data_IF_522951940921
#
_entry.id   IF_522951940921
#
_cell.length_a   1.000
_cell.length_b   1.000
_cell.length_c   1.000
_cell.angle_alpha   90.00
_cell.angle_beta   90.00
_cell.angle_gamma   90.00
#
_symmetry.space_group_name_H-M   'P 1'
#
loop_
_entity.id
_entity.type
_entity.pdbx_description
1 polymer ?
#
# COMPACT_ATOMS: atom_id res chain seq x y z
N UNK A 1 -9.35 44.71 7.69
CA UNK A 1 -8.71 44.47 8.79
C UNK A 1 -8.39 43.47 8.83
N UNK A 2 -7.07 43.37 8.79
CA UNK A 2 -6.32 41.72 8.92
C UNK A 2 -6.34 40.77 10.05
N UNK A 3 -7.20 39.28 9.24
CA UNK A 3 -7.14 38.91 10.25
C UNK A 3 -5.52 37.67 10.35
N UNK A 4 -4.87 37.94 11.61
CA UNK A 4 -3.64 36.95 11.23
C UNK A 4 -4.15 35.48 11.71
N UNK A 5 -3.59 34.47 10.50
CA UNK A 5 -3.59 33.37 10.74
C UNK A 5 -2.17 32.82 11.67
N UNK A 6 -3.16 32.18 12.84
CA UNK A 6 -2.05 31.26 13.82
C UNK A 6 -2.03 30.23 13.30
N UNK A 7 -0.63 30.16 12.75
CA UNK A 7 0.19 28.94 12.70
C UNK A 7 0.14 28.33 13.48
N UNK A 8 -0.35 26.90 14.01
CA UNK A 8 0.73 26.86 15.15
C UNK A 8 0.89 25.71 14.75
N UNK A 9 2.52 25.74 14.49
CA UNK A 9 3.84 25.05 14.63
C UNK A 9 3.29 24.14 15.76
N UNK A 10 3.91 22.65 15.37
CA UNK A 10 4.00 21.57 16.19
C UNK A 10 5.05 21.91 16.41
N UNK A 11 5.32 21.98 18.19
CA UNK A 11 6.75 21.87 18.74
C UNK A 11 8.13 22.46 17.98
N UNK A 12 8.34 23.31 17.46
CA UNK A 12 9.78 24.64 17.49
C UNK A 12 10.65 24.80 19.12
N UNK A 13 10.80 23.05 19.07
CA UNK A 13 11.38 23.33 20.48
C UNK A 13 11.61 21.57 20.80
N UNK A 14 12.41 20.79 20.22
CA UNK A 14 12.44 19.44 20.43
C UNK A 14 14.15 19.71 20.02
N UNK A 15 14.71 19.22 20.98
CA UNK A 15 16.38 18.98 21.31
C UNK A 15 16.21 17.58 20.02
N UNK A 16 17.26 17.47 19.12
CA UNK A 16 17.43 16.08 18.38
C UNK A 16 16.73 15.25 19.18
N UNK A 17 15.73 14.21 18.65
CA UNK A 17 15.58 12.79 19.28
C UNK A 17 16.67 11.93 19.06
N UNK A 18 16.89 11.08 20.10
CA UNK A 18 18.02 10.09 20.30
C UNK A 18 17.90 9.13 19.02
N UNK A 19 19.05 9.14 18.48
CA UNK A 19 18.78 8.23 17.14
C UNK A 19 18.50 7.20 16.94
N UNK A 20 17.26 6.83 16.15
CA UNK A 20 16.36 5.85 16.05
C UNK A 20 17.16 4.63 15.02
N UNK A 21 17.88 3.53 16.05
CA UNK A 21 18.61 2.20 15.24
C UNK A 21 18.27 1.95 14.12
N UNK A 22 18.77 1.31 13.29
CA UNK A 22 17.73 0.57 11.95
C UNK A 22 16.57 1.14 11.10
N UNK A 23 17.08 2.41 11.07
CA UNK A 23 16.25 3.43 10.44
C UNK A 23 16.84 4.58 10.57
N UNK A 24 16.55 6.04 9.22
CA UNK A 24 16.40 7.32 9.16
C UNK A 24 15.60 7.88 8.29
N UNK A 25 15.82 9.57 8.65
CA UNK A 25 14.95 10.20 7.95
C UNK A 25 15.03 10.56 6.08
N UNK A 26 14.05 11.03 5.81
CA UNK A 26 14.15 11.61 4.25
C UNK A 26 14.45 12.86 3.90
N UNK A 27 14.78 13.35 2.75
CA UNK A 27 14.78 14.97 2.91
C UNK A 27 13.54 15.36 2.33
N UNK A 28 13.24 16.66 2.76
CA UNK A 28 11.97 17.31 2.07
C UNK A 28 12.16 19.00 2.19
N UNK A 29 12.69 19.44 1.15
CA UNK A 29 12.73 20.99 1.46
C UNK A 29 11.44 21.25 0.96
N UNK A 30 11.32 22.85 1.34
CA UNK A 30 10.13 23.42 1.29
C UNK A 30 10.20 23.72 -0.43
N UNK A 31 8.70 23.15 -0.22
CA UNK A 31 8.64 23.42 -1.46
C UNK A 31 8.38 22.38 -2.52
N UNK A 32 9.40 20.91 -1.98
CA UNK A 32 9.40 19.63 -3.06
C UNK A 32 8.00 18.76 -2.91
N UNK A 33 7.34 18.97 -1.36
CA UNK A 33 6.56 18.00 -1.18
C UNK A 33 6.55 16.53 -1.41
N UNK A 34 7.58 15.94 -1.08
CA UNK A 34 8.04 14.47 -0.86
C UNK A 34 7.60 14.00 -0.31
N UNK A 35 6.54 14.32 0.99
CA UNK A 35 6.72 13.54 2.05
C UNK A 35 5.69 12.46 1.38
N UNK A 36 4.88 12.70 0.76
CA UNK A 36 4.07 11.03 -0.11
C UNK A 36 4.54 10.38 -0.69
N UNK A 37 5.91 10.12 -1.41
CA UNK A 37 7.04 9.73 -1.64
C UNK A 37 7.92 9.20 -0.87
N UNK A 38 8.24 9.77 0.08
CA UNK A 38 9.05 9.50 1.59
C UNK A 38 8.35 8.68 2.16
N UNK A 39 7.25 8.73 2.43
CA UNK A 39 6.81 7.76 3.55
C UNK A 39 5.93 6.28 2.32
N UNK A 40 5.98 6.18 1.19
CA UNK A 40 6.31 4.69 0.19
C UNK A 40 7.33 3.87 0.32
N UNK A 41 8.47 5.18 -0.04
CA UNK A 41 10.08 4.09 0.11
C UNK A 41 10.15 4.04 1.52
N UNK A 42 10.24 4.68 2.98
CA UNK A 42 10.25 3.90 4.22
C UNK A 42 9.18 2.85 4.73
N UNK A 43 8.08 2.75 4.00
CA UNK A 43 7.15 1.92 4.23
C UNK A 43 7.87 0.61 3.68
N UNK A 44 7.89 0.24 2.31
CA UNK A 44 8.44 -0.14 1.51
C UNK A 44 10.03 -1.05 2.08
N UNK A 45 10.76 -0.21 2.06
CA UNK A 45 12.15 -0.62 2.69
C UNK A 45 11.99 -1.60 3.86
N UNK A 46 11.09 -0.88 5.21
CA UNK A 46 10.93 -1.56 6.38
C UNK A 46 10.18 -2.93 5.79
N UNK A 47 9.63 -3.47 4.72
CA UNK A 47 9.21 -4.79 4.62
C UNK A 47 10.48 -5.69 3.94
N UNK A 48 11.08 -6.44 4.53
CA UNK A 48 12.27 -7.37 4.45
C UNK A 48 12.16 -8.31 3.27
N UNK A 49 11.32 -8.66 2.44
CA UNK A 49 11.07 -9.16 1.29
C UNK A 49 10.82 -8.54 0.02
N UNK A 50 10.52 -6.98 0.19
CA UNK A 50 10.70 -6.19 -0.53
C UNK A 50 12.01 -5.70 -0.86
N UNK A 51 11.81 -5.09 0.50
CA UNK A 51 13.55 -4.48 0.30
C UNK A 51 14.70 -5.32 -0.32
N UNK A 52 14.83 -6.82 0.27
CA UNK A 52 15.97 -7.90 -0.43
C UNK A 52 16.01 -7.52 -1.84
N UNK A 53 14.36 -8.41 -2.24
CA UNK A 53 14.07 -8.30 -3.73
C UNK A 53 14.17 -6.89 -4.58
N UNK A 54 14.45 -6.07 -4.04
CA UNK A 54 14.66 -4.60 -4.96
C UNK A 54 15.97 -4.37 -4.81
N UNK A 55 16.68 -4.62 -3.66
CA UNK A 55 18.38 -4.42 -3.98
C UNK A 55 19.06 -5.68 -4.57
N UNK A 56 18.52 -6.70 -4.87
CA UNK A 56 18.64 -7.75 -5.60
C UNK A 56 18.70 -7.51 -7.15
N UNK A 57 17.84 -6.66 -7.30
CA UNK A 57 18.09 -5.97 -8.79
C UNK A 57 19.53 -5.98 -9.54
N UNK A 58 19.72 -6.43 -10.44
CA UNK A 58 20.89 -6.30 -11.42
C UNK A 58 21.24 -5.02 -12.38
N UNK A 59 21.49 -3.55 -11.89
CA UNK A 59 21.53 -2.75 -12.09
C UNK A 59 22.15 -3.09 -14.16
N UNK A 60 22.88 -3.84 -14.64
CA UNK A 60 23.01 -4.08 -15.36
C UNK A 60 22.09 -4.98 -16.58
N UNK A 61 21.35 -5.70 -15.92
CA UNK A 61 20.24 -6.99 -16.88
C UNK A 61 19.05 -5.01 -17.32
N UNK A 62 19.09 -4.14 -15.99
CA UNK A 62 17.99 -3.19 -16.48
C UNK A 62 18.74 -1.89 -17.68
N UNK A 63 20.02 -1.64 -17.80
CA UNK A 63 20.77 -0.85 -18.04
C UNK A 63 20.82 -1.38 -19.32
N UNK A 64 21.00 -3.03 -19.78
CA UNK A 64 20.06 -3.57 -21.30
C UNK A 64 19.46 -3.44 -21.96
N UNK A 65 17.99 -3.37 -20.83
CA UNK A 65 17.06 -2.98 -21.45
C UNK A 65 16.36 -1.92 -21.80
N UNK A 66 17.17 -0.34 -21.34
CA UNK A 66 17.44 0.50 -21.59
C UNK A 66 17.78 1.05 -22.79
N UNK A 67 19.01 -0.19 -23.65
CA UNK A 67 19.50 -0.04 -24.60
C UNK A 67 19.11 -0.63 -26.00
N UNK A 68 17.92 -1.46 -25.68
CA UNK A 68 17.36 -2.93 -26.77
C UNK A 68 16.61 -1.92 -27.54
N UNK A 69 16.25 -0.65 -27.54
CA UNK A 69 15.47 -0.10 -28.68
C UNK A 69 15.90 0.86 -29.78
N UNK A 70 16.46 -0.05 -31.03
CA UNK A 70 16.48 0.43 -32.20
C UNK A 70 15.85 0.66 -32.89
N UNK A 71 16.17 1.78 -34.05
CA UNK A 71 15.15 2.73 -34.62
C UNK A 71 14.19 2.24 -35.96
N UNK A 72 13.71 0.81 -35.82
CA UNK A 72 13.31 0.63 -36.82
C UNK A 72 11.76 -0.13 -36.17
N UNK A 73 11.29 0.11 -35.27
CA UNK A 73 9.75 -0.42 -34.41
C UNK A 73 8.79 -0.04 -35.25
N UNK A 74 7.73 -0.75 -35.57
CA UNK A 74 6.63 -0.21 -35.78
C UNK A 74 5.70 0.58 -34.96
N UNK A 75 4.63 1.68 -35.42
CA UNK A 75 4.60 2.78 -34.48
C UNK A 75 3.36 1.78 -32.65
N UNK A 76 3.18 0.94 -32.94
CA UNK A 76 2.50 0.52 -31.65
C UNK A 76 3.72 -0.13 -30.64
N UNK A 77 4.65 -0.68 -31.23
CA UNK A 77 6.24 -1.03 -30.83
C UNK A 77 6.82 -0.32 -29.82
N UNK A 78 6.77 0.96 -30.70
CA UNK A 78 7.52 2.10 -30.19
C UNK A 78 7.13 2.61 -28.40
N UNK A 79 5.99 2.86 -28.68
CA UNK A 79 5.30 3.46 -27.51
C UNK A 79 5.35 2.15 -26.44
N UNK A 80 5.22 0.94 -26.45
CA UNK A 80 5.18 0.13 -25.49
C UNK A 80 7.09 -0.03 -25.20
N UNK A 81 7.76 -0.34 -25.67
CA UNK A 81 9.06 0.18 -25.50
C UNK A 81 9.16 1.37 -24.54
N UNK A 82 9.14 2.19 -25.09
CA UNK A 82 9.32 3.85 -24.60
C UNK A 82 8.83 3.65 -22.51
N UNK A 83 7.61 3.30 -22.68
CA UNK A 83 7.07 2.56 -21.36
C UNK A 83 7.64 1.83 -20.54
N UNK A 84 8.12 1.05 -21.32
CA UNK A 84 9.38 0.11 -20.49
C UNK A 84 10.18 0.64 -20.16
N UNK A 85 10.90 1.71 -21.25
CA UNK A 85 12.16 2.76 -20.48
C UNK A 85 12.30 3.19 -19.47
N UNK A 86 10.82 3.90 -19.60
CA UNK A 86 10.63 4.88 -18.70
C UNK A 86 10.26 4.39 -16.95
N UNK A 87 9.66 2.97 -17.10
CA UNK A 87 9.34 2.29 -16.06
C UNK A 87 10.95 1.83 -15.59
N UNK A 88 11.78 0.69 -16.38
CA UNK A 88 13.27 0.70 -16.09
C UNK A 88 13.95 1.85 -15.07
N UNK A 89 13.63 3.16 -15.53
CA UNK A 89 14.41 4.24 -15.20
C UNK A 89 13.65 4.59 -13.66
N UNK A 90 12.59 4.48 -13.22
CA UNK A 90 12.17 4.42 -12.23
C UNK A 90 12.29 3.44 -11.15
N UNK A 91 11.99 2.24 -11.78
CA UNK A 91 12.57 1.04 -10.84
C UNK A 91 13.75 1.82 -10.41
N UNK A 92 14.91 1.97 -11.41
CA UNK A 92 16.52 2.10 -11.60
C UNK A 92 16.89 3.38 -10.24
N UNK A 93 16.05 4.35 -9.83
CA UNK A 93 16.06 5.84 -9.34
C UNK A 93 15.95 5.10 -7.62
N UNK A 94 14.20 4.23 -7.70
CA UNK A 94 13.85 3.68 -6.58
C UNK A 94 15.22 3.10 -6.01
N UNK A 95 15.71 1.86 -6.70
CA UNK A 95 16.27 0.95 -6.23
C UNK A 95 18.11 2.02 -5.41
N UNK A 96 18.28 2.87 -6.45
CA UNK A 96 19.37 3.80 -5.88
C UNK A 96 18.94 4.35 -4.62
N UNK A 97 17.59 5.05 -4.51
CA UNK A 97 17.33 5.59 -3.43
C UNK A 97 17.13 4.87 -1.80
N UNK A 98 16.89 3.45 -2.31
CA UNK A 98 16.70 2.00 -1.31
C UNK A 98 18.35 1.72 -0.84
N UNK A 99 19.19 2.23 -1.99
CA UNK A 99 20.65 1.91 -1.54
C UNK A 99 20.86 2.94 -0.20
N UNK A 100 20.83 4.18 -0.93
CA UNK A 100 21.42 5.39 0.00
C UNK A 100 20.28 5.19 1.20
N UNK A 101 19.36 4.62 1.43
CA UNK A 101 18.35 5.13 2.48
C UNK A 101 18.94 3.94 3.58
N UNK A 102 19.41 2.30 3.20
CA UNK A 102 20.01 1.18 3.44
C UNK A 102 21.53 1.61 4.21
N UNK A 103 21.88 2.06 3.27
CA UNK A 103 23.43 2.75 3.98
C UNK A 103 23.26 3.55 5.43
N UNK A 104 22.73 4.85 5.44
CA UNK A 104 22.38 5.79 5.89
C UNK A 104 21.46 4.93 7.73
N UNK A 105 20.24 4.09 7.01
CA UNK A 105 19.67 3.58 8.03
C UNK A 105 20.74 2.50 9.19
N UNK A 106 21.71 1.92 8.50
CA UNK A 106 23.13 1.07 9.16
C UNK A 106 24.29 1.90 9.14
N UNK A 107 23.81 3.43 9.55
CA UNK A 107 25.34 3.60 9.41
C UNK A 107 25.62 3.84 11.35
N UNK A 108 26.92 4.08 11.57
CA UNK A 108 26.80 4.21 13.01
C UNK A 108 26.73 5.78 13.97
N UNK A 109 26.11 5.98 14.54
CA UNK A 109 25.17 7.06 14.70
C UNK A 109 26.41 8.72 14.70
N UNK A 110 28.07 8.07 14.54
CA UNK A 110 28.95 9.05 14.79
C UNK A 110 29.27 10.02 13.54
N UNK A 111 28.49 8.77 12.40
CA UNK A 111 28.33 9.57 10.47
C UNK A 111 27.21 9.68 9.93
N UNK A 112 26.28 9.63 10.78
CA UNK A 112 24.92 10.35 10.83
C UNK A 112 24.93 11.92 10.27
N UNK A 113 25.81 12.61 10.51
CA UNK A 113 26.46 13.82 10.17
C UNK A 113 25.96 14.18 8.55
N UNK A 114 26.15 13.05 7.63
CA UNK A 114 25.58 12.70 6.17
C UNK A 114 24.12 12.84 6.26
N UNK A 115 23.68 14.54 5.37
CA UNK A 115 22.05 14.45 5.44
C UNK A 115 21.35 13.73 4.88
N UNK A 116 19.92 13.94 5.42
CA UNK A 116 18.93 13.13 5.01
C UNK A 116 19.25 12.36 3.72
N UNK A 117 18.65 11.39 3.06
CA UNK A 117 19.06 10.46 2.05
C UNK A 117 17.50 11.50 0.99
N UNK A 118 18.17 12.01 -0.06
CA UNK A 118 17.47 12.82 -0.78
C UNK A 118 16.27 11.92 -2.01
N UNK A 119 15.06 12.07 -1.88
CA UNK A 119 13.94 11.13 -3.06
C UNK A 119 13.62 11.96 -4.35
N UNK A 120 15.10 13.41 -4.49
CA UNK A 120 14.62 13.70 -5.83
C UNK A 120 15.20 13.68 -7.08
N UNK A 121 16.08 12.29 -7.27
CA UNK A 121 15.92 11.29 -8.28
C UNK A 121 15.04 10.76 -8.74
N UNK A 122 14.23 9.96 -7.65
CA UNK A 122 13.44 9.11 -7.73
C UNK A 122 11.87 10.08 -8.01
N UNK A 123 11.64 11.20 -7.64
CA UNK A 123 10.75 12.09 -7.93
C UNK A 123 10.65 12.80 -9.15
N UNK A 124 11.96 12.75 -9.73
CA UNK A 124 12.06 13.21 -11.47
C UNK A 124 11.96 11.90 -12.40
N UNK A 125 11.99 10.91 -11.94
CA UNK A 125 11.82 9.45 -12.68
C UNK A 125 10.45 9.39 -12.74
N UNK A 126 9.30 9.52 -10.96
CA UNK A 126 8.06 9.63 -11.35
C UNK A 126 7.42 10.60 -12.41
N UNK A 127 7.84 11.57 -11.83
CA UNK A 127 7.34 12.68 -13.48
C UNK A 127 7.63 12.82 -14.60
N UNK A 128 9.01 11.92 -15.16
CA UNK A 128 9.15 11.53 -16.58
C UNK A 128 8.06 10.36 -16.88
N UNK A 129 7.59 9.70 -16.10
CA UNK A 129 6.42 8.65 -16.91
C UNK A 129 5.58 8.86 -17.09
N UNK A 130 4.97 9.94 -16.41
CA UNK A 130 3.81 10.99 -16.45
C UNK A 130 3.76 12.04 -17.54
N UNK A 131 4.97 12.05 -17.78
CA UNK A 131 5.51 12.99 -18.96
C UNK A 131 4.54 13.60 -20.18
N UNK A 132 3.75 14.68 -20.28
CA UNK A 132 2.69 15.01 -20.86
C UNK A 132 1.32 14.77 -20.36
N UNK A 133 1.29 14.85 -19.22
CA UNK A 133 0.21 14.51 -17.87
C UNK A 133 0.21 15.58 -17.04
N UNK A 134 -0.59 16.09 -16.42
CA UNK A 134 -1.06 16.98 -15.19
C UNK A 134 -0.42 16.07 -13.93
N UNK A 135 -0.10 14.90 -14.22
CA UNK A 135 -0.29 13.87 -12.58
C UNK A 135 1.13 13.65 -11.92
N UNK A 136 1.49 14.08 -10.78
CA UNK A 136 2.63 13.62 -10.48
C UNK A 136 3.99 14.57 -10.96
N UNK A 137 3.74 15.59 -11.62
CA UNK A 137 5.04 16.45 -11.79
C UNK A 137 5.50 16.87 -10.20
N UNK A 138 6.46 17.80 -10.71
CA UNK A 138 7.46 17.87 -9.54
C UNK A 138 6.88 19.41 -8.63
N UNK A 139 6.89 19.75 -7.15
CA UNK A 139 6.37 20.60 -6.37
C UNK A 139 4.77 20.40 -6.53
N UNK A 140 4.15 19.13 -6.34
CA UNK A 140 2.86 18.68 -6.26
C UNK A 140 3.01 17.61 -5.14
N UNK A 141 2.11 18.03 -4.22
CA UNK A 141 1.64 17.00 -3.59
C UNK A 141 0.97 15.61 -4.27
N UNK A 142 0.85 14.32 -4.04
CA UNK A 142 -0.02 13.39 -4.72
C UNK A 142 -0.19 12.09 -3.51
N UNK A 143 -1.24 11.49 -3.86
CA UNK A 143 -1.67 10.60 -2.99
C UNK A 143 -0.82 9.62 -2.89
N UNK A 144 -0.10 8.74 -2.01
CA UNK A 144 0.60 7.96 -1.74
C UNK A 144 0.59 6.61 -2.07
N UNK A 145 -1.06 6.39 -1.86
CA UNK A 145 -1.44 5.26 -2.53
C UNK A 145 -1.31 5.07 -4.12
N UNK A 146 -1.62 6.03 -4.52
CA UNK A 146 -1.28 6.21 -6.22
C UNK A 146 -0.07 5.67 -6.19
N UNK A 147 0.78 6.47 -5.95
CA UNK A 147 1.97 6.65 -5.84
C UNK A 147 2.69 4.86 -5.67
N UNK A 148 2.39 4.71 -4.76
CA UNK A 148 2.65 3.16 -4.41
C UNK A 148 2.02 1.93 -5.62
N UNK A 149 0.93 2.44 -6.16
CA UNK A 149 0.24 1.30 -7.41
C UNK A 149 1.38 1.69 -8.74
N UNK A 150 1.98 3.07 -8.90
CA UNK A 150 2.27 3.32 -9.93
C UNK A 150 4.13 2.31 -9.79
N UNK A 151 4.72 2.68 -8.95
CA UNK A 151 5.89 1.99 -8.49
C UNK A 151 5.78 0.17 -8.77
N UNK A 152 4.01 -0.37 -8.20
CA UNK A 152 4.17 -1.62 -8.54
C UNK A 152 3.94 -1.58 -9.75
N UNK A 153 2.95 -1.02 -11.04
CA UNK A 153 3.22 -1.41 -12.21
C UNK A 153 4.29 -1.06 -12.96
N UNK A 154 5.43 0.01 -12.57
CA UNK A 154 6.62 -0.10 -13.30
C UNK A 154 7.70 -1.04 -12.51
N UNK A 155 7.31 -1.57 -11.94
CA UNK A 155 8.85 -2.86 -11.32
C UNK A 155 7.82 -4.09 -12.22
N UNK A 156 6.50 -4.35 -12.46
CA UNK A 156 5.83 -5.17 -12.88
C UNK A 156 6.26 -4.73 -14.95
N UNK A 157 5.99 -4.05 -14.87
CA UNK A 157 6.42 -3.48 -16.22
C UNK A 157 8.03 -3.14 -17.21
N UNK A 158 9.13 -3.13 -15.67
CA UNK A 158 10.31 -3.69 -16.65
C UNK A 158 10.55 -4.78 -16.39
N UNK A 159 9.44 -5.94 -15.64
CA UNK A 159 9.98 -7.30 -15.58
C UNK A 159 10.36 -7.89 -14.35
N UNK A 160 9.89 -7.27 -12.97
CA UNK A 160 10.58 -7.48 -12.43
C UNK A 160 9.62 -8.22 -11.27
N UNK A 161 9.38 -9.47 -11.20
CA UNK A 161 8.02 -10.48 -11.22
C UNK A 161 7.93 -10.48 -9.46
N UNK A 162 8.95 -10.42 -8.87
CA UNK A 162 8.78 -10.17 -7.54
C UNK A 162 7.66 -9.73 -6.48
N UNK A 163 6.94 -8.39 -7.33
CA UNK A 163 5.93 -8.22 -6.77
C UNK A 163 4.14 -8.12 -6.91
N UNK A 164 4.18 -9.44 -7.92
CA UNK A 164 3.24 -10.25 -8.16
C UNK A 164 3.40 -11.63 -6.82
N UNK A 165 4.64 -11.68 -6.86
CA UNK A 165 4.84 -13.45 -5.61
C UNK A 165 4.59 -12.78 -4.85
N UNK A 166 4.70 -11.08 -4.15
CA UNK A 166 4.81 -10.80 -3.21
C UNK A 166 3.55 -10.36 -2.67
N UNK A 167 2.93 -9.26 -3.60
CA UNK A 167 1.70 -8.76 -3.15
C UNK A 167 0.56 -9.49 -3.69
N UNK A 168 0.89 -9.80 -5.14
CA UNK A 168 -0.72 -10.49 -6.15
C UNK A 168 -1.46 -11.59 -5.19
N UNK A 169 -2.66 -10.18 -5.53
CA UNK A 169 -3.81 -11.25 -4.60
C UNK A 169 -4.64 -11.76 -5.82
N UNK A 170 -4.00 -13.10 -5.83
CA UNK A 170 -5.02 -13.42 -7.19
C UNK A 170 -6.78 -14.31 -6.13
N UNK A 171 -7.84 -13.73 -7.15
CA UNK A 171 -9.07 -13.71 -7.15
C UNK A 171 -9.18 -14.53 -8.37
N UNK A 172 -10.42 -15.22 -8.31
CA UNK A 172 -11.73 -15.45 -8.94
C UNK A 172 -12.81 -14.77 -8.37
N UNK A 173 -13.52 -14.25 -9.25
CA UNK A 173 -14.89 -13.69 -9.22
C UNK A 173 -16.09 -14.66 -10.21
N UNK A 174 -16.91 -15.21 -9.60
CA UNK A 174 -18.17 -15.55 -10.20
C UNK A 174 -19.42 -15.24 -8.89
N UNK A 175 -20.64 -15.95 -10.12
CA UNK A 175 -21.91 -15.59 -9.63
C UNK A 175 -22.48 -16.97 -9.56
N UNK A 176 -23.09 -17.53 -8.30
CA UNK A 176 -23.30 -18.36 -8.38
C UNK A 176 -25.32 -18.59 -8.01
N UNK A 177 -25.97 -19.47 -8.63
CA UNK A 177 -27.61 -19.46 -8.69
C UNK A 177 -27.67 -20.45 -7.60
N UNK A 178 -27.92 -21.08 -7.22
CA UNK A 178 -28.85 -21.96 -6.95
C UNK A 178 -29.92 -22.33 -7.42
N UNK A 179 -30.90 -21.58 -8.04
CA UNK A 179 -31.84 -21.95 -8.62
C UNK A 179 -31.49 -22.68 -9.82
N UNK A 180 -30.61 -21.88 -10.69
CA UNK A 180 -29.98 -22.52 -11.90
C UNK A 180 -29.38 -23.03 -11.38
N UNK A 181 -29.02 -24.69 -12.82
CA UNK A 181 -28.31 -25.77 -12.72
C UNK A 181 -26.97 -25.57 -14.29
N UNK A 182 -26.04 -25.74 -13.84
CA UNK A 182 -24.99 -26.21 -14.48
C UNK A 182 -24.84 -27.19 -15.05
N UNK A 183 -23.52 -27.71 -15.21
CA UNK A 183 -22.93 -29.05 -15.85
C UNK A 183 -23.08 -30.11 -14.70
N UNK A 184 -23.63 -31.06 -14.81
CA UNK A 184 -24.09 -32.10 -13.62
C UNK A 184 -24.87 -32.05 -12.39
N UNK A 185 -25.84 -30.90 -12.44
CA UNK A 185 -26.76 -30.48 -11.94
C UNK A 185 -25.93 -30.17 -10.54
N UNK A 186 -25.13 -29.35 -10.46
CA UNK A 186 -24.60 -27.91 -9.71
C UNK A 186 -25.02 -26.86 -9.98
N UNK A 187 -25.40 -26.51 -8.60
CA UNK A 187 -25.61 -24.53 -8.65
C UNK A 187 -24.50 -23.99 -9.90
N UNK A 188 -25.71 -23.11 -10.69
CA UNK A 188 -25.19 -22.37 -12.16
C UNK A 188 -23.85 -21.71 -11.46
N UNK A 189 -22.84 -21.67 -11.50
CA UNK A 189 -21.52 -20.86 -11.68
C UNK A 189 -20.82 -19.82 -12.71
N UNK A 190 -21.61 -18.70 -12.89
CA UNK A 190 -21.57 -17.65 -14.57
C UNK A 190 -20.29 -16.55 -13.99
N UNK A 191 -20.23 -15.90 -14.80
CA UNK A 191 -19.32 -14.57 -14.72
C UNK A 191 -18.04 -15.14 -13.85
N UNK A 192 -17.49 -16.19 -14.43
CA UNK A 192 -16.29 -16.53 -13.93
C UNK A 192 -15.29 -15.58 -14.18
N UNK A 193 -14.57 -15.02 -13.34
CA UNK A 193 -13.21 -14.39 -14.20
C UNK A 193 -12.23 -14.25 -13.20
N UNK A 194 -10.98 -14.45 -13.93
CA UNK A 194 -9.68 -14.54 -12.96
C UNK A 194 -8.89 -13.36 -13.04
N UNK A 195 -7.98 -12.15 -12.17
CA UNK A 195 -7.38 -11.57 -12.28
C UNK A 195 -6.93 -11.56 -10.62
N UNK A 196 -5.72 -10.43 -10.96
CA UNK A 196 -4.59 -10.42 -9.84
C UNK A 196 -4.58 -8.74 -9.61
N UNK A 197 -4.98 -8.59 -8.35
CA UNK A 197 -4.49 -7.19 -7.64
C UNK A 197 -3.42 -7.05 -6.84
N UNK A 198 -2.67 -5.89 -6.36
CA UNK A 198 -1.82 -5.52 -6.05
C UNK A 198 -2.28 -4.70 -4.79
N UNK A 199 -3.19 -4.12 -4.51
CA UNK A 199 -3.91 -3.82 -3.74
C UNK A 199 -5.57 -4.04 -3.09
N UNK A 200 -6.01 -4.18 -2.02
CA UNK A 200 -6.95 -4.05 -1.77
C UNK A 200 -7.66 -2.79 -1.19
N UNK A 201 -8.45 -2.08 -2.35
CA UNK A 201 -9.22 -0.66 -1.86
C UNK A 201 -10.48 -1.18 -0.56
N UNK A 202 -10.43 -0.49 -0.09
CA UNK A 202 -11.73 -0.69 1.16
C UNK A 202 -12.34 1.04 1.12
N UNK A 203 -13.38 1.36 1.27
CA UNK A 203 -14.34 2.30 1.48
C UNK A 203 -14.09 2.21 3.06
N UNK A 204 -13.61 3.65 3.43
CA UNK A 204 -14.11 3.44 5.35
C UNK A 204 -15.16 3.67 5.79
N UNK A 205 -16.36 4.83 4.36
CA UNK A 205 -17.36 4.86 4.70
C UNK A 205 -18.43 2.88 4.98
N UNK A 206 -17.84 2.21 3.93
CA UNK A 206 -17.82 0.83 3.68
C UNK A 206 -18.28 -0.10 4.89
N UNK A 207 -16.27 0.23 5.62
CA UNK A 207 -16.46 -0.77 6.74
C UNK A 207 -17.18 0.13 7.95
N UNK A 208 -17.34 1.56 8.39
CA UNK A 208 -18.29 1.88 9.41
C UNK A 208 -19.76 1.46 9.59
N UNK A 209 -20.39 1.58 7.93
CA UNK A 209 -21.68 0.74 7.92
C UNK A 209 -22.28 -0.40 8.42
N UNK A 210 -20.93 -1.36 7.65
CA UNK A 210 -20.87 -2.54 8.27
C UNK A 210 -20.73 -3.32 9.54
N UNK A 211 -20.01 -2.48 10.27
CA UNK A 211 -19.79 -2.69 11.64
C UNK A 211 -20.96 -2.40 12.08
N UNK A 212 -21.86 -1.59 12.53
CA UNK A 212 -23.35 -1.41 12.50
C UNK A 212 -24.44 -2.30 12.25
N UNK A 213 -24.25 -2.42 10.89
CA UNK A 213 -24.99 -3.92 10.71
C UNK A 213 -24.82 -5.19 11.63
N UNK A 214 -23.28 -5.71 11.42
CA UNK A 214 -23.21 -6.91 12.10
C UNK A 214 -23.52 -6.41 13.53
N UNK A 215 -23.38 -5.66 14.12
CA UNK A 215 -23.90 -5.25 15.62
C UNK A 215 -25.06 -5.47 16.03
N UNK A 216 -26.25 -4.88 15.03
CA UNK A 216 -27.60 -5.03 14.92
C UNK A 216 -27.94 -6.82 14.67
N UNK A 217 -26.85 -7.41 13.86
CA UNK A 217 -27.44 -8.85 14.41
C UNK A 217 -26.75 -9.74 15.16
N UNK A 218 -26.41 -8.89 16.49
CA UNK A 218 -25.24 -9.63 17.43
C UNK A 218 -24.09 -10.56 16.91
N UNK A 219 -23.80 -10.28 15.49
CA UNK A 219 -22.55 -10.62 14.84
C UNK A 219 -21.39 -10.07 16.05
N UNK A 220 -20.17 -10.70 16.45
CA UNK A 220 -18.60 -10.11 15.96
C UNK A 220 -18.27 -9.54 14.97
N UNK A 221 -17.85 -8.21 14.99
CA UNK A 221 -17.61 -7.31 13.76
C UNK A 221 -15.72 -6.88 14.47
N UNK A 222 -15.80 -8.73 13.53
CA UNK A 222 -13.76 -8.33 12.96
C UNK A 222 -13.59 -8.04 11.54
N UNK A 223 -12.88 -7.39 11.26
CA UNK A 223 -11.99 -6.48 10.20
C UNK A 223 -12.39 -7.41 8.83
N UNK A 224 -12.26 -9.17 8.74
CA UNK A 224 -12.60 -10.27 7.70
C UNK A 224 -13.54 -10.25 7.54
N UNK A 225 -15.00 -9.98 8.95
CA UNK A 225 -16.08 -9.92 8.32
C UNK A 225 -16.90 -8.74 7.71
N UNK A 226 -16.49 -7.57 7.92
CA UNK A 226 -16.77 -6.56 7.21
C UNK A 226 -16.00 -6.34 5.45
N UNK A 227 -14.92 -6.85 5.91
CA UNK A 227 -14.37 -6.86 4.22
C UNK A 227 -14.89 -7.96 3.40
N UNK A 228 -15.62 -9.16 3.25
CA UNK A 228 -16.16 -9.57 2.76
C UNK A 228 -17.29 -8.90 2.58
N UNK A 229 -17.93 -8.15 3.49
CA UNK A 229 -19.50 -7.46 3.30
C UNK A 229 -19.32 -6.16 2.30
N UNK A 230 -17.84 -5.44 3.07
CA UNK A 230 -17.71 -4.13 1.57
C UNK A 230 -17.36 -4.67 0.53
N UNK A 231 -17.17 -5.61 -0.25
CA UNK A 231 -17.45 -5.62 -1.50
C UNK A 231 -18.12 -6.59 -2.06
N UNK A 232 -19.51 -5.93 -1.82
CA UNK A 232 -20.82 -6.86 -2.15
C UNK A 232 -21.43 -6.08 -4.17
N UNK A 233 -20.58 -6.21 -4.49
CA UNK A 233 -21.30 -6.22 -6.28
C UNK A 233 -22.41 -6.93 -6.31
N UNK A 234 -22.90 -6.45 -7.50
CA UNK A 234 -24.37 -7.69 -7.90
C UNK A 234 -23.56 -7.59 -9.35
N UNK A 235 -24.12 -8.98 -9.98
CA UNK A 235 -24.06 -9.16 -11.33
C UNK A 235 -25.26 -10.11 -11.78
N UNK A 236 -25.75 -9.88 -12.98
CA UNK A 236 -26.85 -10.90 -13.44
C UNK A 236 -26.27 -12.52 -13.55
N UNK A 237 -27.17 -13.30 -13.48
CA UNK A 237 -26.78 -14.53 -13.56
C UNK A 237 -26.67 -15.00 -15.13
N UNK A 238 -25.80 -15.09 -16.05
CA UNK A 238 -25.58 -15.16 -17.36
C UNK A 238 -26.87 -16.67 -17.97
N UNK A 239 -27.25 -15.89 -19.05
CA UNK A 239 -28.28 -16.04 -19.92
C UNK A 239 -28.03 -17.08 -21.09
N UNK A 240 -26.69 -16.89 -21.19
CA UNK A 240 -25.94 -17.45 -22.37
C UNK A 240 -25.14 -18.81 -21.65
N UNK A 241 -25.26 -18.83 -20.17
CA UNK A 241 -24.73 -20.50 -19.75
C UNK A 241 -26.30 -20.90 -18.88
N UNK A 242 -27.50 -20.89 -19.63
CA UNK A 242 -28.69 -21.48 -19.36
C UNK A 242 -29.47 -20.11 -17.47
N UNK A 243 -28.49 -19.53 -17.58
CA UNK A 243 -28.69 -18.39 -16.30
C UNK A 243 -30.10 -17.93 -16.54
N UNK A 244 -30.44 -17.24 -15.26
CA UNK A 244 -31.91 -17.22 -15.17
C UNK A 244 -31.93 -15.60 -15.37
N UNK A 245 -31.07 -14.30 -15.48
CA UNK A 245 -30.89 -12.82 -15.73
C UNK A 245 -30.79 -12.19 -14.73
N UNK A 246 -31.31 -13.11 -13.44
CA UNK A 246 -31.33 -12.49 -11.99
C UNK A 246 -30.25 -11.82 -11.41
N UNK A 247 -29.67 -10.47 -10.73
CA UNK A 247 -29.35 -10.24 -10.00
C UNK A 247 -28.96 -10.76 -8.84
N UNK A 248 -27.09 -10.93 -8.73
CA UNK A 248 -26.84 -12.44 -7.70
C UNK A 248 -25.72 -11.53 -7.14
N UNK A 249 -25.18 -11.66 -5.97
CA UNK A 249 -23.90 -11.01 -5.31
C UNK A 249 -23.07 -11.67 -5.73
N UNK A 250 -22.15 -11.37 -6.66
CA UNK A 250 -20.30 -11.81 -6.82
C UNK A 250 -19.63 -11.87 -5.78
N UNK A 251 -19.35 -13.33 -5.51
CA UNK A 251 -18.42 -14.10 -4.59
C UNK A 251 -16.92 -13.62 -4.95
N UNK A 252 -15.92 -13.92 -4.27
CA UNK A 252 -14.77 -13.26 -4.81
C UNK A 252 -13.66 -14.61 -3.90
N UNK A 253 -12.79 -15.45 -4.11
CA UNK A 253 -12.28 -16.46 -3.93
C UNK A 253 -10.44 -16.31 -3.79
N UNK A 254 -9.81 -16.90 -3.21
CA UNK A 254 -8.32 -17.22 -3.39
C UNK A 254 -8.22 -18.16 -5.24
N UNK A 255 -7.44 -17.87 -5.51
CA UNK A 255 -6.94 -18.88 -6.58
C UNK A 255 -5.17 -18.87 -5.81
N UNK A 256 -5.30 -20.15 -5.65
CA UNK A 256 -4.13 -21.10 -4.72
C UNK A 256 -3.57 -20.32 -3.77
N UNK A 257 -2.71 -20.37 -3.24
CA UNK A 257 -2.08 -19.58 -2.21
C UNK A 257 -2.23 -18.06 -2.10
N UNK A 258 -2.57 -17.72 -0.68
CA UNK A 258 -2.71 -16.16 -0.56
C UNK A 258 -1.40 -15.59 -0.44
N UNK A 259 -1.13 -14.34 -0.92
CA UNK A 259 0.60 -13.53 -1.12
C UNK A 259 0.83 -13.17 -0.20
N UNK A 260 2.09 -13.21 -0.04
CA UNK A 260 3.05 -12.79 1.47
C UNK A 260 2.58 -11.60 2.16
N UNK A 261 2.55 -10.49 1.29
CA UNK A 261 2.72 -9.08 1.98
C UNK A 261 1.09 -9.19 0.99
N UNK A 262 -0.06 -8.38 2.32
CA UNK A 262 -1.55 -7.89 1.60
C UNK A 262 -1.41 -5.92 1.88
N UNK A 263 -1.34 -5.41 1.29
CA UNK A 263 -1.50 -4.17 0.87
C UNK A 263 -3.04 -3.19 0.77
N UNK A 264 -3.59 -2.88 1.90
CA UNK A 264 -4.79 -2.52 2.02
C UNK A 264 -5.38 -1.39 1.70
N UNK A 265 -5.80 -0.23 0.93
CA UNK A 265 -6.12 1.02 0.94
C UNK A 265 -6.78 0.92 1.14
N UNK A 266 -7.37 2.51 2.24
CA UNK A 266 -8.54 2.95 3.32
C UNK A 266 -9.19 4.08 2.21
N UNK A 267 -9.87 3.82 1.14
CA UNK A 267 -10.85 5.19 0.85
C UNK A 267 -11.22 5.95 1.66
N UNK A 268 -11.00 7.69 1.67
CA UNK A 268 -11.66 8.01 2.72
C UNK A 268 -12.98 8.69 1.97
N UNK A 269 -13.81 9.54 1.78
CA UNK A 269 -14.64 10.37 1.90
C UNK A 269 -14.23 11.90 1.51
N UNK A 270 -13.44 12.59 2.55
CA UNK A 270 -12.77 14.08 2.45
C UNK A 270 -11.18 13.68 3.47
N UNK A 271 -10.66 14.48 2.95
CA UNK A 271 -9.55 14.41 3.32
C UNK A 271 -8.82 15.77 4.80
N UNK A 272 -9.91 15.81 5.55
CA UNK A 272 -10.34 15.92 6.55
C UNK A 272 -11.27 15.47 7.46
N UNK A 273 -11.63 14.90 7.36
CA UNK A 273 -12.94 13.45 8.25
C UNK A 273 -12.35 13.91 9.74
N UNK A 274 -13.82 14.30 10.69
CA UNK A 274 -13.66 14.25 11.83
C UNK A 274 -13.20 13.31 12.96
N UNK A 275 -12.52 13.78 13.86
CA UNK A 275 -11.87 12.88 14.67
C UNK A 275 -12.40 11.30 15.00
N UNK A 276 -14.18 11.69 14.88
CA UNK A 276 -14.71 10.76 16.00
C UNK A 276 -14.67 9.54 14.85
N UNK A 277 -14.72 10.37 13.37
CA UNK A 277 -14.71 9.00 12.23
C UNK A 277 -13.52 8.29 11.95
N UNK A 278 -12.67 8.84 12.41
CA UNK A 278 -11.15 8.63 12.22
C UNK A 278 -10.99 7.70 13.77
N UNK A 279 -11.22 8.19 14.51
CA UNK A 279 -11.36 6.78 15.62
C UNK A 279 -12.51 5.76 15.35
N UNK A 280 -13.16 5.77 14.71
CA UNK A 280 -14.20 4.78 14.40
C UNK A 280 -13.44 3.86 13.68
N UNK A 281 -13.00 4.61 12.38
CA UNK A 281 -12.48 3.30 11.41
C UNK A 281 -10.66 3.07 12.18
N UNK A 282 -10.16 3.51 12.72
CA UNK A 282 -8.55 3.62 13.35
C UNK A 282 -9.14 2.20 14.08
N UNK A 283 -10.21 2.00 14.72
CA UNK A 283 -10.19 1.44 15.42
C UNK A 283 -10.90 -0.27 14.69
N UNK A 284 -11.47 0.04 13.59
CA UNK A 284 -11.72 -0.98 12.96
C UNK A 284 -10.95 -1.57 11.95
N UNK A 285 -10.15 -0.87 11.52
CA UNK A 285 -9.13 -1.51 10.38
C UNK A 285 -7.67 -1.42 10.38
N UNK A 286 -7.36 -0.95 11.47
CA UNK A 286 -5.69 -1.09 12.16
C UNK A 286 -5.82 -2.05 13.38
N UNK A 287 -5.98 -3.52 12.91
CA UNK A 287 -5.61 -4.52 13.75
C UNK A 287 -4.36 -5.28 13.80
N UNK A 288 -4.01 -6.21 14.42
CA UNK A 288 -2.48 -6.40 14.95
C UNK A 288 -2.55 -7.50 13.57
N UNK A 289 -3.54 -8.46 13.20
CA UNK A 289 -3.73 -9.67 12.46
C UNK A 289 -4.38 -8.95 11.27
N UNK A 290 -4.42 -9.62 9.81
CA UNK A 290 -5.41 -10.24 9.07
C UNK A 290 -5.50 -11.37 8.34
N UNK A 291 -6.47 -12.02 8.59
CA UNK A 291 -6.31 -13.67 7.96
C UNK A 291 -7.07 -13.45 6.16
N UNK A 292 -6.42 -13.10 5.10
CA UNK A 292 -6.78 -12.87 3.70
C UNK A 292 -7.56 -14.41 3.33
N UNK A 293 -7.25 -15.22 4.23
CA UNK A 293 -8.51 -16.54 3.86
C UNK A 293 -9.50 -16.17 4.40
N UNK A 294 -10.05 -15.60 5.53
CA UNK A 294 -11.03 -15.61 6.12
C UNK A 294 -11.86 -14.10 5.45
N UNK A 295 -11.10 -13.45 4.61
CA UNK A 295 -11.75 -12.39 3.41
C UNK A 295 -11.88 -12.81 2.79
N UNK A 296 -11.24 -13.78 1.45
CA UNK A 296 -11.78 -14.34 0.49
C UNK A 296 -12.44 -15.82 0.17
N UNK A 297 -11.91 -16.40 1.48
CA UNK A 297 -11.98 -18.29 1.68
C UNK A 297 -10.85 -18.65 0.60
N UNK A 298 -10.93 -19.61 0.71
CA UNK A 298 -10.08 -20.79 0.25
C UNK A 298 -10.63 -22.13 -0.70
N UNK A 299 -9.82 -22.90 -1.74
CA UNK A 299 -10.12 -23.34 -2.27
C UNK A 299 -8.48 -24.30 -1.86
N UNK A 300 -8.26 -24.64 -0.66
CA UNK A 300 -6.38 -25.45 0.31
C UNK A 300 -6.72 -24.74 1.24
N UNK A 301 -5.46 -25.34 1.92
CA UNK A 301 -5.17 -25.46 3.34
C UNK A 301 -4.72 -23.88 3.67
N UNK A 302 -5.20 -23.31 4.59
CA UNK A 302 -4.81 -22.36 5.69
C UNK A 302 -3.47 -21.34 5.85
N UNK A 303 -3.36 -20.31 5.12
CA UNK A 303 -2.09 -19.60 5.65
C UNK A 303 -2.26 -19.06 6.70
N UNK A 304 -1.03 -18.44 7.21
CA UNK A 304 -0.61 -18.30 9.15
C UNK A 304 -1.63 -16.61 8.17
N UNK A 305 -2.41 -16.14 9.40
CA UNK A 305 -2.18 -14.78 9.56
C UNK A 305 -1.36 -13.76 9.40
N UNK A 306 -1.59 -12.55 8.03
CA UNK A 306 -0.29 -11.60 8.45
C UNK A 306 -0.66 -10.51 9.59
N UNK A 307 0.62 -10.10 9.97
CA UNK A 307 0.66 -9.02 10.90
C UNK A 307 0.67 -7.98 10.05
N UNK A 308 0.49 -6.91 10.87
CA UNK A 308 0.65 -5.40 10.74
C UNK A 308 2.09 -5.21 10.71
N UNK A 309 2.47 -4.26 9.67
CA UNK A 309 3.77 -4.14 9.43
C UNK A 309 4.37 -2.54 9.19
N UNK A 310 3.01 -2.16 8.71
CA UNK A 310 3.33 -0.41 8.09
C UNK A 310 1.59 0.00 8.01
N UNK A 311 1.66 1.52 8.13
CA UNK A 311 0.73 2.31 8.26
C UNK A 311 1.05 3.60 7.60
N UNK A 312 0.15 3.98 6.44
CA UNK A 312 0.78 5.14 5.65
C UNK A 312 -0.53 5.62 6.11
N UNK A 313 0.03 7.37 6.80
CA UNK A 313 -1.36 8.33 7.02
C UNK A 313 -1.19 9.56 6.85
N UNK A 314 -2.40 10.10 6.48
CA UNK A 314 -2.56 11.17 5.99
C UNK A 314 -3.45 12.90 7.04
N UNK A 315 -2.61 13.63 6.83
CA UNK A 315 -3.14 14.49 7.67
C UNK A 315 -3.80 15.57 7.05
N UNK A 316 -4.26 16.00 6.19
CA UNK A 316 -4.77 17.06 5.59
C UNK A 316 -4.23 17.68 4.04
N UNK A 317 -2.36 18.04 4.41
CA UNK A 317 -1.46 17.97 3.66
C UNK A 317 -0.73 17.61 3.65
N UNK A 318 -0.32 16.54 4.76
CA UNK A 318 0.96 15.76 5.11
C UNK A 318 0.83 14.55 5.28
N UNK A 319 1.86 13.59 5.03
CA UNK A 319 1.90 12.82 5.16
C UNK A 319 3.01 11.96 5.86
N UNK A 320 2.52 10.88 6.91
CA UNK A 320 3.96 10.32 7.64
C UNK A 320 3.51 8.90 8.01
N UNK A 321 4.64 7.94 8.01
CA UNK A 321 4.46 6.68 8.28
C UNK A 321 4.75 6.08 9.79
N UNK A 322 4.02 4.93 9.96
CA UNK A 322 4.64 4.00 11.09
C UNK A 322 4.99 2.62 10.45
N UNK A 323 5.96 2.35 11.35
CA UNK A 323 6.72 0.78 10.39
C UNK A 323 7.06 -0.13 12.00
N UNK A 324 6.97 -1.00 11.76
CA UNK A 324 7.64 -2.11 13.11
C UNK A 324 9.19 -1.83 13.04
N UNK A 325 9.32 -1.83 14.40
CA UNK A 325 10.67 -1.45 14.46
C UNK A 325 11.82 -2.56 14.05
N UNK A 326 12.33 -2.80 12.91
CA UNK A 326 13.36 -3.79 12.63
C UNK A 326 13.78 -4.07 13.84
N UNK A 327 15.11 -2.72 14.54
CA UNK A 327 15.84 -3.03 15.16
C UNK A 327 15.70 -4.17 16.63
N UNK A 328 14.47 -3.54 16.79
CA UNK A 328 14.32 -4.61 18.20
C UNK A 328 13.25 -5.81 18.37
N UNK A 329 13.23 -6.66 17.19
CA UNK A 329 12.32 -7.57 16.97
C UNK A 329 10.77 -7.63 16.89
N UNK A 330 10.29 -8.94 16.73
CA UNK A 330 8.20 -8.50 16.76
C UNK A 330 8.11 -7.83 18.22
N UNK A 331 8.69 -7.73 19.19
CA UNK A 331 8.27 -7.10 20.11
C UNK A 331 8.79 -5.72 19.78
N UNK A 332 9.50 -5.04 19.05
CA UNK A 332 10.36 -3.76 18.79
C UNK A 332 9.64 -2.61 19.12
N UNK A 333 8.37 -2.53 19.61
CA UNK A 333 7.18 -1.34 19.52
C UNK A 333 6.79 -0.67 17.37
N UNK A 334 6.90 0.89 17.33
CA UNK A 334 6.75 1.33 16.27
C UNK A 334 7.82 2.15 15.95
N UNK A 335 7.60 3.24 14.71
CA UNK A 335 9.00 3.90 14.35
C UNK A 335 8.25 4.59 13.86
N UNK A 336 7.91 6.35 14.05
CA UNK A 336 7.24 6.94 12.96
C UNK A 336 8.26 8.19 12.53
N UNK A 337 7.67 8.15 11.21
CA UNK A 337 8.41 8.66 10.36
C UNK A 337 8.22 9.78 9.90
N UNK A 338 8.39 10.85 9.73
CA UNK A 338 7.44 12.39 9.00
C UNK A 338 9.02 13.07 8.67
N UNK A 339 9.16 12.80 7.69
CA UNK A 339 10.28 13.57 6.31
C UNK A 339 11.36 12.61 7.12
N UNK A 340 12.23 14.11 7.16
CA UNK A 340 13.34 14.00 8.03
C UNK A 340 13.66 13.46 9.44
N UNK A 341 12.13 13.55 10.14
CA UNK A 341 11.92 13.53 11.43
C UNK A 341 11.60 11.87 12.00
N UNK A 342 12.75 10.98 12.73
CA UNK A 342 12.42 9.61 13.11
C UNK A 342 11.99 9.54 14.55
N UNK A 343 11.15 9.26 15.00
CA UNK A 343 10.92 9.10 16.35
C UNK A 343 9.88 7.77 16.85
N UNK A 344 10.84 7.02 17.87
CA UNK A 344 9.97 5.87 18.53
C UNK A 344 8.78 6.15 19.17
N UNK A 345 7.61 5.18 19.05
CA UNK A 345 6.28 5.43 19.35
C UNK A 345 6.64 3.27 20.39
N UNK A 346 6.74 3.74 21.29
CA UNK A 346 6.45 2.52 22.16
C UNK A 346 5.21 1.61 22.17
N UNK A 347 5.05 0.12 22.54
CA UNK A 347 3.63 0.09 22.82
C UNK A 347 3.16 -0.97 21.77
N UNK A 348 2.11 -1.38 21.20
CA UNK A 348 1.14 -2.11 20.46
C UNK A 348 0.79 -1.42 19.20
N UNK A 349 0.02 -1.97 18.83
CA UNK A 349 -1.47 -1.27 17.95
C UNK A 349 -2.13 -0.88 18.70
N UNK A 350 -2.44 -0.67 20.23
CA UNK A 350 -3.33 0.45 20.87
C UNK A 350 -2.33 1.53 20.96
N UNK A 351 -1.92 1.82 20.79
CA UNK A 351 -0.24 2.78 20.95
C UNK A 351 -0.12 3.67 19.84
N UNK A 352 -0.13 3.03 18.90
CA UNK A 352 -0.20 3.13 17.49
C UNK A 352 -1.94 3.98 17.06
N UNK A 353 -3.18 3.04 17.51
CA UNK A 353 -3.91 3.87 16.92
C UNK A 353 -4.22 4.82 17.72
N UNK A 354 -3.96 5.08 19.35
CA UNK A 354 -4.11 6.57 19.96
C UNK A 354 -3.55 7.55 18.91
N UNK A 355 -2.10 7.03 18.89
CA UNK A 355 -1.25 8.21 18.09
C UNK A 355 -2.14 8.72 16.79
N UNK A 356 -2.77 7.69 15.64
CA UNK A 356 -3.51 7.94 14.86
C UNK A 356 -4.99 9.15 15.38
N UNK A 357 -5.32 8.67 16.18
CA UNK A 357 -6.78 9.12 16.69
C UNK A 357 -6.33 11.03 17.50
N UNK A 358 -5.24 11.17 17.87
CA UNK A 358 -4.83 12.14 18.27
C UNK A 358 -4.30 13.14 17.61
N UNK A 359 -3.42 12.66 16.72
CA UNK A 359 -2.92 13.13 15.65
C UNK A 359 -3.82 13.55 14.35
N UNK A 360 -5.39 13.20 14.62
CA UNK A 360 -6.18 13.01 13.29
C UNK A 360 -5.93 12.66 12.10
N UNK A 361 -4.71 11.60 12.29
CA UNK A 361 -4.50 11.01 11.29
C UNK A 361 -5.41 10.45 10.34
N UNK A 362 -5.30 9.76 9.53
CA UNK A 362 -6.44 9.28 8.51
C UNK A 362 -5.31 7.77 7.86
N UNK A 363 -5.52 7.07 7.85
CA UNK A 363 -4.62 5.70 7.58
C UNK A 363 -5.12 5.32 6.56
N UNK A 364 -4.32 5.86 5.35
CA UNK A 364 -4.76 5.88 4.02
C UNK A 364 -4.15 4.06 3.48
N UNK A 365 -2.95 3.67 3.85
CA UNK A 365 -2.21 2.18 3.07
C UNK A 365 -2.15 1.65 4.82
N UNK A 366 -2.43 0.23 4.81
CA UNK A 366 -2.26 -0.88 5.33
C UNK A 366 -1.27 -1.83 5.25
N UNK A 367 -0.13 -2.44 5.10
CA UNK A 367 0.70 -3.47 5.06
C UNK A 367 0.90 -4.08 5.67
N UNK A 368 0.34 -5.14 5.63
CA UNK A 368 0.78 -6.71 6.39
C UNK A 368 1.38 -7.66 5.69
N UNK A 369 2.05 -8.34 6.51
CA UNK A 369 2.85 -9.00 6.09
C UNK A 369 3.17 -10.56 6.68
N UNK A 370 3.29 -11.70 6.10
CA UNK A 370 3.41 -13.19 7.20
C UNK A 370 4.62 -13.67 7.81
N UNK A 371 3.96 -14.14 8.95
CA UNK A 371 5.55 -14.31 9.51
C UNK A 371 5.86 -15.13 8.65
N UNK A 372 7.73 -14.94 8.70
CA UNK A 372 8.38 -15.54 8.22
C UNK A 372 8.57 -15.69 6.62
N UNK A 373 7.89 -14.58 6.04
CA UNK A 373 7.94 -14.47 4.32
C UNK A 373 9.86 -14.01 4.28
N UNK A 374 10.08 -14.86 2.85
CA UNK A 374 11.41 -14.37 2.97
C UNK A 374 11.54 -13.99 1.29
#
# INVERSE_FOLDING_TARGET
AGAVASSSSFDAGSSPSPAVRGTTGLANATGEYNCFLNVVVQSLWHLPPFRQQLLAIDAASDASALAASGADAEPGAAKSAEKRRKASRLVSALRSTFVEYDAAANAPSSDRLGGAVSPSALRVALAEVFAGSALFQESQMNDASEVLLELFDALHTAGHSFVNALFGLRLQEFVRCKKCKGAGGKDLLSQQHEYVKHMHLVPATGLRRHAVELRKRGESSCLEKMLRCVDKDQKPCDTDRSGCGRLKSVTRSLVGAAPDALCMVLAWESPRAPKEEIAQVVRLAVTEQLDVNKVFGVFGSGAAPRQLRGVIAYYGEHWVAFVRNAASGDDGGWVTLDDVTVSLLPGGVPELQHKLVEGRLQPAVLLYLREGAQ
#
